data_IF_449694989260
#
_entry.id   IF_449694989260
#
_cell.length_a   1.000
_cell.length_b   1.000
_cell.length_c   1.000
_cell.angle_alpha   90.00
_cell.angle_beta   90.00
_cell.angle_gamma   90.00
#
_symmetry.space_group_name_H-M   'P 1'
#
loop_
_entity.id
_entity.type
_entity.pdbx_description
1 polymer ?
#
# COMPACT_ATOMS: atom_id res chain seq x y z
N UNK A 1 4.36 -26.16 -1.52
CA UNK A 1 4.96 -25.47 -0.55
C UNK A 1 4.51 -24.02 -0.04
N UNK A 2 4.39 -24.02 0.51
CA UNK A 2 3.28 -22.31 1.32
C UNK A 2 4.39 -21.54 2.03
N UNK A 3 4.25 -19.97 1.64
CA UNK A 3 5.07 -19.40 1.92
C UNK A 3 4.35 -18.69 3.39
N UNK A 4 4.53 -18.45 4.36
CA UNK A 4 4.58 -17.95 5.92
C UNK A 4 4.56 -16.04 5.47
N UNK A 5 3.30 -14.98 5.92
CA UNK A 5 3.82 -13.97 5.81
C UNK A 5 2.78 -13.01 6.28
N UNK A 6 2.86 -12.54 7.78
CA UNK A 6 2.21 -11.32 8.22
C UNK A 6 2.80 -10.93 9.41
N UNK A 7 2.43 -9.80 10.01
CA UNK A 7 2.10 -9.09 11.33
C UNK A 7 1.98 -7.84 11.67
N UNK A 8 2.21 -6.95 10.81
CA UNK A 8 1.96 -5.39 10.43
C UNK A 8 3.05 -4.85 12.14
N UNK A 9 3.57 -3.56 11.40
CA UNK A 9 4.37 -2.86 12.04
C UNK A 9 5.53 -3.17 13.36
N UNK A 10 6.44 -2.97 13.01
CA UNK A 10 7.40 -2.06 13.21
C UNK A 10 8.76 -2.21 13.03
N UNK A 11 9.39 -1.52 12.18
CA UNK A 11 10.91 -0.93 11.91
C UNK A 11 11.78 -2.29 11.04
N UNK A 12 11.43 -2.91 10.12
CA UNK A 12 12.49 -2.93 8.58
C UNK A 12 11.65 -3.16 7.69
N UNK A 13 10.65 -2.46 6.97
CA UNK A 13 9.60 -2.35 6.51
C UNK A 13 9.70 -1.98 5.01
N UNK A 14 8.92 -2.86 4.23
CA UNK A 14 8.61 -2.14 2.73
C UNK A 14 7.01 -1.30 3.34
N UNK A 15 7.30 0.29 2.95
CA UNK A 15 5.93 1.33 3.14
C UNK A 15 5.43 1.59 1.32
N UNK A 16 4.23 1.30 1.34
CA UNK A 16 3.77 1.24 0.23
C UNK A 16 2.59 2.58 -0.04
N UNK A 17 2.88 3.56 0.17
CA UNK A 17 1.73 4.99 -0.34
C UNK A 17 1.91 4.85 -1.86
N UNK A 18 0.72 4.67 -2.27
CA UNK A 18 0.53 4.41 -3.23
C UNK A 18 -0.01 5.36 -4.65
N UNK A 19 0.05 5.83 -5.64
CA UNK A 19 0.39 6.92 -6.21
C UNK A 19 -0.94 7.05 -7.09
N UNK A 20 -2.03 7.97 -7.52
CA UNK A 20 -2.90 8.36 -8.26
C UNK A 20 -2.35 9.13 -9.59
N UNK A 21 -2.45 8.34 -10.66
CA UNK A 21 -1.82 8.52 -11.93
C UNK A 21 -1.94 10.13 -12.30
N UNK A 22 -3.55 10.51 -12.17
CA UNK A 22 -4.03 11.58 -12.90
C UNK A 22 -3.66 12.55 -12.31
N UNK A 23 -3.78 12.81 -10.96
CA UNK A 23 -2.84 14.27 -9.72
C UNK A 23 -1.43 13.99 -9.98
N UNK A 24 -0.74 12.74 -10.05
CA UNK A 24 0.73 12.71 -10.21
C UNK A 24 0.88 14.05 -11.92
N UNK A 25 0.19 13.29 -12.72
CA UNK A 25 0.43 14.18 -14.21
C UNK A 25 -0.15 15.76 -13.97
N UNK A 26 -0.71 15.84 -12.87
CA UNK A 26 -1.06 17.30 -12.64
C UNK A 26 0.57 18.40 -11.69
N UNK A 27 0.95 17.48 -11.27
CA UNK A 27 1.84 18.36 -10.10
C UNK A 27 2.90 19.04 -11.38
N UNK A 28 3.27 20.12 -10.68
CA UNK A 28 4.60 21.16 -11.43
C UNK A 28 5.64 20.75 -10.43
N UNK A 29 6.76 19.72 -10.86
CA UNK A 29 8.16 19.45 -9.83
C UNK A 29 8.57 20.49 -9.62
N UNK A 30 8.77 22.05 -10.03
CA UNK A 30 9.31 22.70 -9.66
C UNK A 30 8.31 24.19 -8.79
N UNK A 31 7.35 23.70 -8.42
CA UNK A 31 6.73 24.07 -7.36
C UNK A 31 5.82 23.74 -6.77
N UNK A 32 5.44 22.52 -6.88
CA UNK A 32 4.66 22.26 -5.81
C UNK A 32 5.80 20.93 -4.84
N UNK A 33 5.60 21.00 -3.93
CA UNK A 33 6.48 20.51 -2.22
C UNK A 33 6.05 19.39 -2.36
N UNK A 34 6.45 18.08 -1.71
CA UNK A 34 5.87 16.74 -1.44
C UNK A 34 4.50 17.13 -0.57
N UNK A 35 4.07 18.45 0.19
CA UNK A 35 3.38 18.63 0.94
C UNK A 35 2.01 18.99 0.12
N UNK A 36 2.38 19.46 -0.62
CA UNK A 36 1.37 19.93 -1.68
C UNK A 36 0.69 19.00 -2.88
N UNK A 37 1.58 17.99 -2.76
CA UNK A 37 1.38 16.61 -3.85
C UNK A 37 0.52 15.67 -3.11
N UNK A 38 0.60 15.66 -1.73
CA UNK A 38 0.24 15.13 -0.43
C UNK A 38 -1.53 15.71 -0.26
N UNK A 39 -2.10 17.04 -0.23
CA UNK A 39 -2.93 18.20 0.16
C UNK A 39 -3.36 17.99 -1.45
N UNK A 40 -3.09 17.59 -2.67
CA UNK A 40 -3.99 17.13 -3.91
C UNK A 40 -4.23 16.31 -4.20
N UNK A 41 -3.72 15.30 -3.25
CA UNK A 41 -4.03 13.75 -3.06
C UNK A 41 -3.67 12.28 -4.26
N UNK A 42 -2.06 13.30 -4.12
CA UNK A 42 -1.40 12.32 -5.32
C UNK A 42 -1.12 10.74 -4.45
N UNK A 43 -0.94 11.02 -3.02
CA UNK A 43 -1.04 9.43 -2.55
C UNK A 43 -2.80 8.61 -1.91
N UNK A 44 -2.39 7.55 -2.00
CA UNK A 44 -3.57 6.79 -1.65
C UNK A 44 -3.15 5.07 -0.95
N UNK A 45 -3.94 4.30 -1.05
CA UNK A 45 -3.74 2.91 -0.37
C UNK A 45 -4.43 1.79 -1.36
N UNK A 46 -3.90 0.67 -1.29
CA UNK A 46 -3.77 -0.32 -2.06
C UNK A 46 -5.26 -0.69 -2.41
N UNK A 47 -5.25 -0.33 -3.77
CA UNK A 47 -6.77 -0.87 -4.33
C UNK A 47 -7.43 0.62 -4.96
N UNK A 48 -6.96 1.70 -4.59
CA UNK A 48 -7.47 3.03 -4.59
C UNK A 48 -6.60 3.97 -5.23
N UNK A 49 -5.44 3.12 -6.32
CA UNK A 49 -4.57 3.85 -6.92
C UNK A 49 -3.89 3.55 -8.74
N UNK A 50 -3.07 3.66 -8.97
CA UNK A 50 -2.09 2.91 -9.84
C UNK A 50 -1.37 1.69 -10.23
N UNK A 51 -1.06 1.24 -8.88
CA UNK A 51 0.02 -0.32 -8.97
C UNK A 51 -0.83 -1.35 -9.00
N UNK A 52 -0.46 -2.04 -9.60
CA UNK A 52 -1.23 -3.72 -9.70
C UNK A 52 -0.51 -4.21 -8.44
N UNK A 53 -1.30 -4.64 -7.14
CA UNK A 53 -0.81 -5.18 -6.11
C UNK A 53 -0.92 -6.95 -6.75
N UNK A 54 -1.06 -7.17 -7.54
CA UNK A 54 -1.48 -8.91 -7.83
C UNK A 54 -0.22 -9.33 -8.61
N UNK A 55 0.26 -8.28 -9.31
CA UNK A 55 1.48 -8.59 -9.99
C UNK A 55 2.91 -8.29 -9.41
N UNK A 56 2.93 -7.09 -8.17
CA UNK A 56 3.91 -6.84 -7.20
C UNK A 56 3.79 -8.37 -6.00
N UNK A 57 2.48 -8.80 -5.66
CA UNK A 57 2.61 -10.16 -4.80
C UNK A 57 3.13 -11.20 -5.21
N UNK A 58 2.94 -11.37 -6.43
CA UNK A 58 3.36 -12.52 -7.27
C UNK A 58 4.81 -12.44 -7.78
N UNK A 59 5.31 -11.34 -7.99
CA UNK A 59 6.92 -10.77 -8.08
C UNK A 59 7.56 -11.07 -7.12
N UNK A 60 6.86 -10.72 -5.48
CA UNK A 60 7.68 -10.78 -4.38
C UNK A 60 7.31 -12.53 -3.87
N UNK A 61 6.39 -13.14 -4.15
CA UNK A 61 6.42 -14.63 -4.09
C UNK A 61 6.82 -15.55 -4.72
N UNK A 62 7.42 -15.26 -6.44
CA UNK A 62 8.46 -15.46 -6.85
C UNK A 62 9.81 -15.57 -6.50
N UNK A 63 10.30 -14.60 -5.91
CA UNK A 63 11.44 -14.45 -5.19
C UNK A 63 11.58 -14.94 -3.61
N UNK A 64 10.56 -15.72 -3.23
CA UNK A 64 10.77 -16.59 -2.16
C UNK A 64 10.20 -14.87 -0.72
N UNK A 65 10.52 -13.91 -0.96
CA UNK A 65 10.21 -12.90 -0.04
C UNK A 65 9.00 -13.12 1.10
N UNK A 66 9.34 -13.35 2.53
CA UNK A 66 8.93 -13.48 3.33
C UNK A 66 9.14 -12.48 4.49
N UNK A 67 8.20 -11.74 5.21
CA UNK A 67 8.15 -10.30 5.88
C UNK A 67 7.03 -9.82 5.80
N UNK A 68 7.27 -8.32 6.12
CA UNK A 68 6.13 -7.50 6.51
C UNK A 68 5.44 -6.46 5.14
N UNK A 69 4.31 -7.05 5.13
CA UNK A 69 3.26 -6.20 4.31
C UNK A 69 2.66 -4.95 4.83
N UNK A 70 3.10 -3.64 4.78
CA UNK A 70 2.58 -2.68 5.92
C UNK A 70 1.74 -1.71 4.63
N UNK A 71 0.51 -1.39 4.95
CA UNK A 71 -0.15 -0.18 4.22
C UNK A 71 -0.03 1.10 4.74
N UNK A 72 0.94 2.35 4.33
CA UNK A 72 0.66 3.50 4.92
C UNK A 72 0.31 4.52 3.76
N UNK A 73 -0.53 5.30 4.04
CA UNK A 73 -0.71 6.49 3.11
C UNK A 73 -1.15 8.03 3.43
N UNK A 74 -0.39 9.19 3.05
CA UNK A 74 -0.03 10.42 3.48
C UNK A 74 -0.80 10.92 2.63
N UNK A 75 -2.45 10.96 3.21
CA UNK A 75 -3.75 11.69 2.66
C UNK A 75 -3.91 12.66 3.73
N UNK A 76 -4.99 13.56 3.60
CA UNK A 76 -5.69 14.72 3.77
C UNK A 76 -7.03 14.26 4.89
N UNK A 77 -6.79 13.89 5.75
CA UNK A 77 -8.13 13.06 6.68
C UNK A 77 -9.03 13.51 6.38
N UNK A 78 -9.33 15.11 6.14
CA UNK A 78 -10.75 16.00 5.92
C UNK A 78 -11.37 15.11 4.82
N UNK A 79 -10.77 14.90 3.90
CA UNK A 79 -11.02 14.37 2.25
C UNK A 79 -10.88 12.23 1.88
N UNK A 80 -9.67 11.75 3.30
CA UNK A 80 -9.86 10.45 3.20
C UNK A 80 -9.75 9.96 4.67
N UNK A 81 -10.94 9.89 4.91
CA UNK A 81 -10.72 9.02 6.42
C UNK A 81 -10.36 7.98 6.76
N UNK A 82 -9.43 8.09 7.87
CA UNK A 82 -8.49 6.80 7.99
C UNK A 82 -8.82 5.76 8.46
N UNK A 83 -10.23 5.43 8.79
CA UNK A 83 -10.48 4.17 8.85
C UNK A 83 -11.01 3.60 7.68
N UNK A 84 -11.76 4.14 7.06
CA UNK A 84 -12.33 3.65 5.98
C UNK A 84 -10.95 3.42 4.91
N UNK A 85 -10.42 4.45 4.34
CA UNK A 85 -8.71 3.86 3.46
C UNK A 85 -7.91 2.62 3.95
N UNK A 86 -7.53 2.68 5.75
CA UNK A 86 -6.95 1.69 5.74
C UNK A 86 -7.66 0.42 6.13
N UNK A 87 -8.85 -0.21 5.77
CA UNK A 87 -9.16 -0.78 5.48
C UNK A 87 -10.15 -1.46 4.36
N UNK A 88 -10.08 -0.31 3.08
CA UNK A 88 -9.70 -0.22 2.02
C UNK A 88 -7.99 -1.16 1.59
N UNK A 89 -6.92 -0.73 1.73
CA UNK A 89 -5.79 -0.71 1.49
C UNK A 89 -5.55 -2.76 2.45
N UNK A 90 -5.93 -2.61 3.39
CA UNK A 90 -5.62 -4.00 3.89
C UNK A 90 -6.88 -4.78 3.39
N UNK A 91 -8.13 -4.72 3.15
CA UNK A 91 -8.54 -5.68 2.08
C UNK A 91 -7.97 -5.68 0.69
N UNK A 92 -7.64 -5.08 -0.08
CA UNK A 92 -7.16 -5.49 -1.41
C UNK A 92 -5.80 -6.06 -0.82
N UNK A 93 -4.96 -5.61 -0.03
CA UNK A 93 -3.74 -6.00 -0.30
C UNK A 93 -3.79 -7.38 0.37
N UNK A 94 -4.47 -8.22 1.33
CA UNK A 94 -4.95 -9.36 1.93
C UNK A 94 -5.50 -10.27 0.55
N UNK A 95 -6.26 -9.36 -0.51
CA UNK A 95 -6.66 -10.40 -1.18
C UNK A 95 -5.60 -10.90 -2.13
N UNK A 96 -4.58 -9.77 -2.78
CA UNK A 96 -4.00 -9.84 -3.54
C UNK A 96 -2.71 -10.64 -2.86
N UNK A 97 -2.64 -11.04 -1.64
CA UNK A 97 -1.39 -11.76 -1.42
C UNK A 97 -1.87 -13.09 -0.84
N UNK A 98 -2.95 -13.49 -0.87
CA UNK A 98 -3.65 -14.74 -1.12
C UNK A 98 -3.53 -15.37 -2.66
N UNK A 99 -3.63 -14.16 -3.38
CA UNK A 99 -3.72 -15.10 -4.74
C UNK A 99 -2.21 -15.13 -5.41
N UNK A 100 -1.52 -14.63 -4.48
CA UNK A 100 0.21 -14.88 -4.90
C UNK A 100 0.42 -16.35 -4.05
N UNK A 101 -0.56 -16.59 -3.28
CA UNK A 101 -0.28 -17.88 -2.55
C UNK A 101 0.43 -17.91 -0.90
N UNK A 102 0.44 -16.36 -0.75
CA UNK A 102 1.12 -16.21 0.99
C UNK A 102 -0.17 -16.91 1.91
N UNK A 103 0.34 -17.01 3.00
CA UNK A 103 -0.27 -18.00 4.09
C UNK A 103 0.01 -16.13 5.45
N UNK A 104 -0.99 -15.76 5.23
CA UNK A 104 -0.75 -14.80 6.42
C UNK A 104 -0.79 -15.28 7.78
N UNK A 105 -0.66 -14.24 8.58
CA UNK A 105 -0.52 -14.59 10.37
C UNK A 105 -1.04 -13.69 11.11
N UNK A 106 -1.66 -13.85 11.90
CA UNK A 106 -2.55 -12.90 12.87
C UNK A 106 -1.17 -12.21 13.74
N UNK A 107 -0.94 -11.40 13.58
CA UNK A 107 -0.53 -10.59 14.74
C UNK A 107 -1.12 -10.46 16.32
N UNK A 108 -0.68 -10.61 17.24
CA UNK A 108 -1.02 -9.65 19.07
C UNK A 108 0.19 -8.43 18.40
N UNK A 109 -0.94 -7.45 18.90
CA UNK A 109 -0.49 -5.74 18.48
C UNK A 109 -0.55 -5.81 19.82
#
# INVERSE_FOLDING_TARGET
MGALALKVASLDELQEAIVWAKVLSSLDWNKDSFLDAVLKGVYTVPGDGMIDFDELTRTLANLGYQGWFVVEAEQDPAKAPPLEYARIGHGTLQKALHAAGYTLVEGII
#
